data_IF_510006348400
#
_entry.id   IF_510006348400
#
_cell.length_a   1.000
_cell.length_b   1.000
_cell.length_c   1.000
_cell.angle_alpha   90.00
_cell.angle_beta   90.00
_cell.angle_gamma   90.00
#
_symmetry.space_group_name_H-M   'P 1'
#
loop_
_entity.id
_entity.type
_entity.pdbx_description
1 polymer ?
#
# COMPACT_ATOMS: atom_id res chain seq x y z
N UNK A 1 5.86 44.41 -19.51
CA UNK A 1 4.68 43.58 -18.27
C UNK A 1 5.35 42.30 -18.56
N UNK A 2 5.23 41.77 -17.28
CA UNK A 2 5.75 40.33 -16.75
C UNK A 2 4.31 39.51 -17.71
N UNK A 3 4.55 38.36 -17.90
CA UNK A 3 3.86 36.74 -17.89
C UNK A 3 3.05 36.76 -16.81
N UNK A 4 2.06 36.76 -16.52
CA UNK A 4 1.94 36.03 -15.09
C UNK A 4 1.82 34.36 -15.62
N UNK A 5 2.94 34.01 -14.57
CA UNK A 5 3.13 32.55 -14.31
C UNK A 5 2.27 31.95 -14.09
N UNK A 6 1.23 31.35 -15.07
CA UNK A 6 0.80 30.59 -15.14
C UNK A 6 1.54 29.01 -14.63
N UNK A 7 1.14 28.75 -13.33
CA UNK A 7 1.71 27.62 -12.99
C UNK A 7 0.41 27.05 -13.53
N UNK A 8 1.39 25.93 -14.51
CA UNK A 8 0.62 25.07 -14.94
C UNK A 8 0.52 23.92 -13.96
N UNK A 9 -1.03 23.58 -13.10
CA UNK A 9 -0.46 22.81 -11.57
C UNK A 9 -0.71 21.42 -12.04
N UNK A 10 -0.14 21.06 -13.30
CA UNK A 10 0.62 19.67 -14.13
C UNK A 10 0.20 18.83 -13.62
N UNK A 11 -1.30 18.46 -13.48
CA UNK A 11 -1.94 17.41 -12.71
C UNK A 11 -1.01 16.54 -12.77
N UNK A 12 -0.76 16.12 -11.29
CA UNK A 12 0.56 15.10 -11.18
C UNK A 12 0.34 13.83 -10.80
N UNK A 13 0.51 13.13 -11.85
CA UNK A 13 0.73 11.53 -11.75
C UNK A 13 1.27 10.48 -11.04
N UNK A 14 1.20 9.73 -11.00
CA UNK A 14 2.01 8.32 -10.88
C UNK A 14 1.34 7.24 -11.55
N UNK A 15 1.77 7.16 -12.83
CA UNK A 15 1.55 6.11 -13.79
C UNK A 15 0.23 7.07 -14.37
N UNK A 16 -1.31 6.47 -14.26
CA UNK A 16 -2.48 6.45 -14.76
C UNK A 16 -3.19 6.78 -13.47
N UNK A 17 -2.68 7.27 -12.44
CA UNK A 17 -3.18 7.54 -10.89
C UNK A 17 -2.91 9.08 -10.57
N UNK A 18 -3.71 9.83 -10.87
CA UNK A 18 -4.08 11.11 -10.12
C UNK A 18 -3.83 11.22 -8.75
N UNK A 19 -2.41 12.08 -8.13
CA UNK A 19 -2.21 12.47 -6.73
C UNK A 19 -2.64 13.49 -6.31
N UNK A 20 -3.82 14.16 -6.89
CA UNK A 20 -4.89 14.81 -6.52
C UNK A 20 -6.00 13.98 -5.91
N UNK A 21 -5.92 12.75 -5.88
CA UNK A 21 -7.24 11.81 -5.78
C UNK A 21 -6.93 11.24 -4.55
N UNK A 22 -5.57 11.38 -3.88
CA UNK A 22 -5.08 10.66 -2.70
C UNK A 22 -5.66 12.02 -1.56
N UNK A 23 -6.39 11.17 -0.38
CA UNK A 23 -6.48 12.39 0.77
C UNK A 23 -5.32 12.07 1.75
N UNK A 24 -5.13 13.15 2.80
CA UNK A 24 -4.51 13.04 3.74
C UNK A 24 -4.80 12.05 4.14
N UNK A 25 -3.66 11.51 4.97
CA UNK A 25 -3.06 9.83 5.32
C UNK A 25 -3.09 8.82 4.42
N UNK A 26 -2.96 9.24 3.15
CA UNK A 26 -3.28 8.13 2.26
C UNK A 26 -1.69 8.00 1.37
N UNK A 27 -1.64 6.78 0.99
CA UNK A 27 -0.65 6.53 -0.24
C UNK A 27 -1.23 5.92 -1.70
N UNK A 28 -0.32 5.34 -2.29
CA UNK A 28 -0.99 4.64 -3.14
C UNK A 28 0.07 3.59 -3.46
N UNK A 29 -0.37 2.24 -3.19
CA UNK A 29 0.36 0.96 -3.16
C UNK A 29 -0.11 0.15 -4.70
N UNK A 30 0.70 0.33 -5.49
CA UNK A 30 1.08 -0.94 -6.63
C UNK A 30 1.23 -2.29 -6.00
N UNK A 31 0.55 -3.73 -6.48
CA UNK A 31 1.00 -4.90 -6.38
C UNK A 31 1.41 -5.44 -7.53
N UNK A 32 2.69 -5.76 -7.71
CA UNK A 32 3.45 -6.80 -8.82
C UNK A 32 3.31 -8.46 -8.94
N UNK A 33 2.91 -8.51 -9.47
CA UNK A 33 2.67 -10.41 -9.23
C UNK A 33 3.43 -11.11 -10.30
N UNK A 34 4.82 -12.08 -9.36
CA UNK A 34 5.46 -12.61 -10.70
C UNK A 34 4.58 -13.86 -11.08
N UNK A 35 5.24 -14.09 -12.23
CA UNK A 35 4.21 -15.36 -12.82
C UNK A 35 4.32 -16.68 -11.82
N UNK A 36 5.40 -17.06 -10.84
CA UNK A 36 5.57 -18.30 -9.83
C UNK A 36 4.45 -17.89 -8.96
N UNK A 37 3.39 -16.84 -8.85
CA UNK A 37 2.58 -16.67 -7.54
C UNK A 37 1.95 -17.50 -8.04
N UNK A 38 0.79 -18.38 -6.84
CA UNK A 38 -0.51 -19.15 -7.29
C UNK A 38 -1.85 -17.77 -7.39
N UNK A 39 -2.60 -18.36 -7.95
CA UNK A 39 -3.51 -17.00 -7.90
C UNK A 39 -4.99 -18.01 -7.50
N UNK A 40 -5.92 -17.80 -6.80
CA UNK A 40 -5.91 -15.78 -6.58
C UNK A 40 -5.22 -15.95 -5.08
N UNK A 41 -4.50 -14.46 -5.21
CA UNK A 41 -4.14 -13.80 -4.06
C UNK A 41 -5.00 -13.13 -3.28
N UNK A 42 -4.51 -12.71 -2.15
CA UNK A 42 -5.83 -12.06 -1.04
C UNK A 42 -4.67 -11.15 -0.08
N UNK A 43 -5.21 -9.69 -0.06
CA UNK A 43 -3.93 -9.11 0.58
C UNK A 43 -5.04 -8.52 2.07
N UNK A 44 -4.29 -8.67 2.83
CA UNK A 44 -4.45 -8.45 4.11
C UNK A 44 -3.53 -7.08 4.86
N UNK A 45 -4.39 -6.23 5.59
CA UNK A 45 -3.34 -5.06 6.05
C UNK A 45 -3.76 -5.25 7.87
N UNK A 46 -2.72 -5.27 8.61
CA UNK A 46 -2.73 -5.00 9.69
C UNK A 46 -2.49 -3.48 10.24
N UNK A 47 -3.46 -2.96 11.16
CA UNK A 47 -2.97 -1.12 11.64
C UNK A 47 -1.83 -1.34 12.87
N UNK A 48 -1.02 -1.12 13.17
CA UNK A 48 -0.55 -0.80 14.72
C UNK A 48 -1.34 0.18 15.33
N UNK A 49 -2.23 0.80 15.11
CA UNK A 49 -3.10 1.77 16.06
C UNK A 49 -3.93 1.11 16.88
N UNK A 50 -4.10 -0.35 16.73
CA UNK A 50 -5.06 -1.16 17.30
C UNK A 50 -4.51 -2.06 17.80
N UNK A 51 -4.36 -2.58 19.39
CA UNK A 51 -3.45 -3.87 20.11
C UNK A 51 -4.51 -5.38 19.78
N UNK A 52 -5.49 -5.04 19.54
CA UNK A 52 -6.04 -6.27 19.27
C UNK A 52 -6.59 -6.73 17.89
N UNK A 53 -6.78 -5.76 17.20
CA UNK A 53 -7.33 -5.59 15.68
C UNK A 53 -7.06 -7.03 14.76
N UNK A 54 -8.02 -7.38 14.08
CA UNK A 54 -7.22 -8.28 13.11
C UNK A 54 -6.68 -8.23 11.58
N UNK A 55 -5.89 -8.63 10.81
CA UNK A 55 -5.61 -8.36 9.81
C UNK A 55 -6.94 -8.08 8.74
N UNK A 56 -7.45 -7.10 8.14
CA UNK A 56 -8.20 -6.80 7.18
C UNK A 56 -8.18 -6.71 5.98
N UNK A 57 -9.08 -7.75 4.88
CA UNK A 57 -9.12 -8.03 3.68
C UNK A 57 -9.01 -6.47 2.68
N UNK A 58 -8.47 -5.84 2.23
CA UNK A 58 -8.06 -5.05 1.26
C UNK A 58 -8.16 -5.49 -0.21
N UNK A 59 -7.93 -5.91 -0.79
CA UNK A 59 -7.74 -6.29 -2.37
C UNK A 59 -8.18 -8.26 -2.71
N UNK A 60 -9.20 -8.72 -3.52
CA UNK A 60 -8.78 -9.94 -3.79
C UNK A 60 -9.04 -10.34 -5.00
N UNK A 61 -8.57 -11.26 -5.89
CA UNK A 61 -8.12 -11.68 -7.35
C UNK A 61 -7.16 -10.44 -8.08
N UNK A 62 -6.42 -10.08 -8.05
CA UNK A 62 -5.30 -8.95 -8.59
C UNK A 62 -5.17 -9.64 -10.13
N UNK A 63 -5.33 -8.61 -10.57
CA UNK A 63 -5.11 -8.35 -12.34
C UNK A 63 -4.71 -7.06 -11.99
N UNK A 64 -3.19 -6.65 -11.17
CA UNK A 64 -2.21 -5.40 -10.97
C UNK A 64 -3.36 -4.04 -10.98
N UNK A 65 -3.69 -3.94 -9.79
CA UNK A 65 -4.49 -3.25 -9.08
C UNK A 65 -3.83 -2.07 -8.38
N UNK A 66 -3.89 -0.54 -8.44
CA UNK A 66 -3.08 0.11 -7.52
C UNK A 66 -4.17 0.25 -6.38
N UNK A 67 -3.65 0.52 -5.30
CA UNK A 67 -4.57 1.03 -4.07
C UNK A 67 -4.57 1.90 -3.48
N UNK A 68 -5.41 2.56 -3.35
CA UNK A 68 -5.48 3.24 -1.59
C UNK A 68 -5.21 2.72 -0.23
N UNK A 69 -3.89 3.24 0.09
CA UNK A 69 -3.88 2.48 1.55
C UNK A 69 -3.58 3.53 2.85
N UNK A 70 -4.19 3.30 4.03
CA UNK A 70 -3.41 4.52 4.94
C UNK A 70 -2.22 4.56 5.47
N UNK A 71 -1.96 4.98 5.19
CA UNK A 71 -0.59 5.72 6.45
C UNK A 71 -0.78 6.27 7.70
N UNK A 72 -1.55 7.02 8.42
CA UNK A 72 -1.60 7.06 9.23
C UNK A 72 -1.05 6.43 10.80
N UNK A 73 -0.61 5.13 9.94
CA UNK A 73 -0.30 4.19 11.36
C UNK A 73 0.08 3.08 10.14
N UNK A 74 1.37 2.64 11.13
CA UNK A 74 2.39 1.23 10.59
C UNK A 74 1.33 0.29 10.00
N UNK A 75 1.50 -0.72 9.22
CA UNK A 75 1.19 -1.33 8.57
C UNK A 75 1.54 -2.44 8.23
N UNK A 76 1.30 -3.81 8.40
CA UNK A 76 1.74 -4.80 8.37
C UNK A 76 1.25 -5.62 7.01
N UNK A 77 1.78 -6.02 5.89
CA UNK A 77 0.82 -6.76 5.07
C UNK A 77 0.79 -7.94 4.83
N UNK A 78 -0.08 -8.75 4.60
CA UNK A 78 0.35 -10.23 4.44
C UNK A 78 -0.62 -10.22 3.36
N UNK A 79 -0.20 -11.38 2.04
CA UNK A 79 -0.69 -12.00 1.53
C UNK A 79 -1.02 -13.46 1.63
N UNK A 80 -2.14 -14.11 1.06
CA UNK A 80 -2.84 -15.30 1.36
C UNK A 80 -3.41 -15.98 -0.01
N UNK A 81 -3.45 -17.18 -0.14
CA UNK A 81 -3.52 -17.94 -1.46
C UNK A 81 -5.12 -18.62 -1.28
N UNK A 82 -4.92 -18.86 0.23
CA UNK A 82 -6.35 -19.71 0.59
C UNK A 82 -7.20 -18.87 0.65
N UNK A 83 -8.57 -18.80 -0.24
CA UNK A 83 -9.93 -18.24 -0.30
C UNK A 83 -10.65 -18.79 0.98
N UNK A 84 -11.05 -18.39 1.87
CA UNK A 84 -11.55 -18.48 2.87
C UNK A 84 -13.13 -17.87 3.01
N UNK A 85 -12.93 -16.90 2.22
CA UNK A 85 -13.96 -15.77 1.90
C UNK A 85 -14.09 -15.08 3.53
N UNK A 86 -13.37 -14.63 4.07
CA UNK A 86 -13.55 -13.86 5.23
C UNK A 86 -12.67 -12.68 5.22
N UNK A 87 -13.51 -11.73 5.49
CA UNK A 87 -12.98 -10.16 5.13
C UNK A 87 -11.69 -9.45 6.57
N UNK A 88 -11.73 -10.43 8.01
CA UNK A 88 -10.90 -10.63 8.93
C UNK A 88 -9.76 -11.72 9.21
N UNK A 89 -8.69 -11.64 9.45
CA UNK A 89 -7.60 -12.60 9.64
C UNK A 89 -7.28 -12.29 11.04
N UNK A 90 -7.23 -13.74 12.18
CA UNK A 90 -6.22 -13.40 13.44
C UNK A 90 -4.78 -13.52 13.16
N UNK A 91 -4.23 -12.57 14.14
CA UNK A 91 -2.98 -11.98 13.77
C UNK A 91 -2.08 -13.39 13.87
N UNK A 92 -2.39 -14.37 14.69
CA UNK A 92 -1.76 -15.47 14.82
C UNK A 92 -2.23 -16.70 13.48
N UNK A 93 -2.77 -16.01 12.63
CA UNK A 93 -2.95 -17.05 11.67
C UNK A 93 -2.23 -17.39 9.98
N UNK A 94 -1.44 -18.42 10.24
CA UNK A 94 0.16 -18.54 9.10
C UNK A 94 -0.56 -19.62 8.01
N UNK A 95 -1.47 -20.02 7.81
CA UNK A 95 -2.46 -21.36 7.18
C UNK A 95 -2.44 -20.28 5.93
N UNK A 96 -2.23 -20.77 5.09
CA UNK A 96 -2.06 -19.94 3.55
C UNK A 96 -1.71 -18.79 3.45
N UNK A 97 -0.54 -18.67 4.07
CA UNK A 97 0.02 -17.36 4.26
C UNK A 97 1.36 -17.37 3.34
N UNK A 98 1.34 -16.62 2.53
CA UNK A 98 2.40 -16.72 1.08
C UNK A 98 3.40 -15.69 1.81
N UNK A 99 3.09 -14.59 1.79
CA UNK A 99 4.31 -13.54 2.12
C UNK A 99 3.66 -12.41 3.11
N UNK A 100 4.67 -11.90 3.81
CA UNK A 100 4.46 -10.66 4.95
C UNK A 100 5.62 -10.18 4.56
N UNK A 101 5.39 -8.72 4.64
CA UNK A 101 6.12 -7.49 4.75
C UNK A 101 5.78 -6.71 5.88
N UNK A 102 6.67 -5.61 6.24
CA UNK A 102 6.30 -4.79 7.07
C UNK A 102 7.22 -3.97 6.86
N UNK A 103 6.62 -2.61 6.57
CA UNK A 103 7.33 -1.05 5.74
C UNK A 103 8.31 -0.45 6.73
N UNK A 104 9.96 -0.66 6.15
CA UNK A 104 10.72 0.17 7.23
C UNK A 104 11.62 0.92 6.34
N UNK A 105 11.28 2.42 6.11
CA UNK A 105 10.76 2.73 7.08
C UNK A 105 8.66 2.89 6.93
N UNK A 106 7.99 3.37 7.80
CA UNK A 106 6.99 2.96 7.48
C UNK A 106 6.19 4.03 6.31
N UNK A 107 4.98 3.48 5.99
CA UNK A 107 4.43 4.04 3.97
C UNK A 107 4.19 5.82 5.19
N UNK A 108 4.91 6.87 4.54
CA UNK A 108 4.37 8.04 4.76
C UNK A 108 2.77 8.68 3.98
N UNK A 109 2.39 9.75 4.14
CA UNK A 109 1.65 10.32 3.21
C UNK A 109 1.92 10.80 1.98
N UNK A 110 1.09 10.61 0.95
CA UNK A 110 0.81 11.29 -0.77
C UNK A 110 2.17 10.17 -1.09
N UNK A 111 2.70 9.17 -0.63
CA UNK A 111 3.55 8.52 -1.75
C UNK A 111 3.12 7.46 -2.37
N UNK A 112 3.93 6.87 -3.28
CA UNK A 112 3.36 5.84 -4.35
C UNK A 112 4.37 4.45 -3.74
N UNK A 113 4.44 3.04 -3.78
CA UNK A 113 4.84 1.75 -3.21
C UNK A 113 4.39 0.84 -4.11
N UNK A 114 5.24 0.23 -4.58
CA UNK A 114 5.15 -0.90 -5.28
C UNK A 114 5.84 -2.03 -4.26
N UNK A 115 5.06 -2.84 -4.57
CA UNK A 115 5.05 -4.53 -3.52
C UNK A 115 5.28 -5.51 -4.59
N UNK A 116 6.15 -5.87 -4.95
CA UNK A 116 6.32 -6.98 -5.81
C UNK A 116 6.59 -8.40 -4.95
N UNK A 117 5.98 -9.73 -5.26
CA UNK A 117 5.53 -10.23 -5.14
C UNK A 117 6.10 -11.76 -5.67
N UNK A 118 7.09 -12.51 -5.43
CA UNK A 118 8.02 -13.59 -6.23
C UNK A 118 8.45 -14.62 -4.99
N UNK A 119 8.45 -16.03 -5.39
CA UNK A 119 9.31 -16.78 -4.66
C UNK A 119 8.39 -16.66 -3.15
N UNK A 120 7.67 -16.83 -3.00
CA UNK A 120 7.02 -16.58 -1.69
C UNK A 120 7.77 -15.59 -0.92
N UNK A 121 8.12 -14.71 -1.46
CA UNK A 121 8.67 -13.35 -0.69
C UNK A 121 8.08 -11.80 -1.13
N UNK A 122 7.57 -10.86 -0.44
CA UNK A 122 7.22 -9.80 -0.27
C UNK A 122 8.49 -8.76 -0.50
N UNK A 123 8.49 -7.92 -1.09
CA UNK A 123 9.16 -6.89 -1.36
C UNK A 123 8.63 -5.43 -1.40
N UNK A 124 8.71 -4.49 -0.73
CA UNK A 124 8.50 -3.21 -0.78
C UNK A 124 9.22 -2.29 -0.79
N UNK A 125 9.13 -1.12 -2.18
CA UNK A 125 9.94 -0.42 -2.62
C UNK A 125 9.14 1.17 -2.95
N UNK A 126 9.68 2.25 -2.35
CA UNK A 126 9.14 3.47 -2.24
C UNK A 126 9.57 3.67 -4.20
N UNK A 127 8.79 4.05 -4.65
CA UNK A 127 8.18 4.51 -6.33
C UNK A 127 8.48 5.95 -6.21
N UNK A 128 7.63 6.65 -5.40
CA UNK A 128 7.88 8.25 -5.12
C UNK A 128 7.89 8.47 -4.04
N UNK A 129 9.10 9.52 -3.31
CA UNK A 129 9.31 9.50 -1.99
C UNK A 129 7.78 10.13 -1.32
N UNK A 130 7.25 10.01 -0.10
CA UNK A 130 6.52 10.47 0.51
C UNK A 130 6.20 12.27 1.09
N UNK A 131 5.66 13.09 0.98
CA UNK A 131 5.65 13.86 1.44
C UNK A 131 5.49 13.75 2.92
N UNK A 132 6.50 13.94 3.50
CA UNK A 132 6.74 14.20 5.19
C UNK A 132 6.42 15.70 5.80
N UNK A 133 5.26 15.93 6.29
CA UNK A 133 5.27 17.66 6.68
C UNK A 133 5.72 16.79 8.24
N UNK A 134 6.92 16.83 8.47
CA UNK A 134 7.70 17.28 9.16
C UNK A 134 7.54 18.71 9.93
N UNK A 135 6.69 18.23 10.92
CA UNK A 135 6.42 19.93 11.85
C UNK A 135 7.64 19.98 12.38
N UNK A 136 8.52 20.93 11.86
CA UNK A 136 9.26 21.68 12.40
C UNK A 136 8.98 22.25 13.99
N UNK A 137 8.67 21.26 15.05
CA UNK A 137 8.64 22.32 15.89
C UNK A 137 10.40 23.20 16.23
N UNK A 138 10.05 24.37 15.63
CA UNK A 138 11.18 25.25 16.35
C UNK A 138 11.00 26.13 17.48
#
# INVERSE_FOLDING_TARGET
MGVPWFEDPGLDYWDAMPMSELKVDEAYLNITLATDVPRPIYLYQLSDDCERCPFVRKASNYVSTVLKVNTKSSSIFRLYTEDDDVDYKPVNRTRGLYCEVTPDPPLGEFGCYNLYVQGGKCELRTAREPVNIVARES
#
